data_IF_607970892427
#
_entry.id   IF_607970892427
#
_cell.length_a   1.000
_cell.length_b   1.000
_cell.length_c   1.000
_cell.angle_alpha   90.00
_cell.angle_beta   90.00
_cell.angle_gamma   90.00
#
_symmetry.space_group_name_H-M   'P 1'
#
loop_
_entity.id
_entity.type
_entity.pdbx_description
1 polymer ?
#
# COMPACT_ATOMS: atom_id res chain seq x y z
N UNK A 1 4.10 4.02 -2.83
CA UNK A 1 4.86 4.02 -4.06
C UNK A 1 3.84 5.40 -4.69
N UNK A 2 4.19 5.81 -5.71
CA UNK A 2 4.53 7.18 -5.85
C UNK A 2 3.27 6.90 -7.55
N UNK A 3 2.74 7.93 -7.69
CA UNK A 3 2.76 8.37 -9.20
C UNK A 3 3.89 8.57 -10.55
N UNK A 4 3.70 8.76 -11.42
CA UNK A 4 4.25 8.77 -12.81
C UNK A 4 5.11 10.00 -12.31
N UNK A 5 6.70 10.16 -12.30
CA UNK A 5 7.93 11.02 -11.46
C UNK A 5 7.66 12.10 -12.10
N UNK A 6 7.24 12.16 -13.93
CA UNK A 6 7.33 13.52 -14.70
C UNK A 6 5.87 13.88 -14.21
N UNK A 7 4.65 13.40 -13.87
CA UNK A 7 3.75 14.41 -13.80
C UNK A 7 3.47 14.90 -12.67
N UNK A 8 2.93 16.73 -12.46
CA UNK A 8 2.82 17.22 -11.48
C UNK A 8 1.83 16.48 -10.28
N UNK A 9 0.78 15.76 -11.16
CA UNK A 9 -0.33 15.42 -9.95
C UNK A 9 0.38 14.25 -9.04
N UNK A 10 1.38 13.47 -9.54
CA UNK A 10 1.20 12.72 -9.18
C UNK A 10 2.63 12.88 -8.18
N UNK A 11 3.04 14.34 -8.05
CA UNK A 11 4.05 14.95 -6.93
C UNK A 11 2.67 16.17 -5.71
N UNK A 12 1.73 15.76 -6.57
CA UNK A 12 0.92 16.46 -5.65
C UNK A 12 0.28 15.68 -4.60
N UNK A 13 -0.30 14.36 -4.81
CA UNK A 13 -0.58 13.26 -4.37
C UNK A 13 0.48 12.82 -3.49
N UNK A 14 1.82 12.67 -3.61
CA UNK A 14 2.78 11.88 -2.86
C UNK A 14 2.98 13.37 -1.56
N UNK A 15 3.17 14.29 -2.05
CA UNK A 15 3.10 15.09 -0.81
C UNK A 15 1.84 15.31 -0.18
N UNK A 16 0.60 15.32 -0.41
CA UNK A 16 -0.61 15.16 0.46
C UNK A 16 -0.49 13.89 1.49
N UNK A 17 0.09 12.44 0.45
CA UNK A 17 0.20 11.14 1.45
C UNK A 17 1.39 11.65 2.66
N UNK A 18 2.03 12.42 2.17
CA UNK A 18 3.52 12.62 3.01
C UNK A 18 2.96 13.27 3.99
N UNK A 19 2.35 14.24 3.77
CA UNK A 19 1.78 15.51 5.03
C UNK A 19 0.95 14.43 6.56
N UNK A 20 0.30 13.28 5.85
CA UNK A 20 -0.43 13.08 6.83
C UNK A 20 0.28 11.91 7.39
N UNK A 21 1.43 11.18 7.15
CA UNK A 21 2.30 9.90 7.14
C UNK A 21 3.53 10.53 8.40
N UNK A 22 3.81 11.80 7.86
CA UNK A 22 4.82 12.39 8.33
C UNK A 22 4.87 12.48 10.09
N UNK A 23 3.70 12.95 10.63
CA UNK A 23 3.71 12.98 11.56
C UNK A 23 4.05 11.78 12.84
N UNK A 24 3.63 10.67 12.18
CA UNK A 24 3.74 9.45 12.59
C UNK A 24 5.36 8.74 12.22
N UNK A 25 5.51 9.33 10.90
CA UNK A 25 7.43 8.55 10.62
C UNK A 25 7.98 9.07 11.73
N UNK A 26 8.15 10.37 12.01
CA UNK A 26 8.79 11.68 12.62
C UNK A 26 8.55 11.31 14.23
N UNK A 27 7.77 10.30 14.63
CA UNK A 27 6.87 9.99 16.12
C UNK A 27 7.73 8.35 16.02
N UNK A 28 8.43 7.75 15.17
CA UNK A 28 8.91 6.51 14.92
C UNK A 28 7.63 5.52 14.90
N UNK A 29 6.56 5.54 15.04
CA UNK A 29 5.39 4.54 14.96
C UNK A 29 5.03 4.08 12.98
N UNK A 30 5.91 5.10 12.33
CA UNK A 30 6.07 4.39 10.79
C UNK A 30 7.13 4.55 10.35
N UNK A 31 7.45 3.20 9.72
CA UNK A 31 9.07 2.92 9.10
C UNK A 31 8.73 3.22 7.81
N UNK A 32 9.06 4.02 6.69
CA UNK A 32 8.98 3.73 5.33
C UNK A 32 10.25 2.72 4.87
N UNK A 33 9.75 1.48 4.49
CA UNK A 33 10.97 0.43 4.04
C UNK A 33 10.63 0.62 2.48
N UNK A 34 9.89 1.10 1.84
CA UNK A 34 9.96 1.15 0.13
C UNK A 34 9.39 2.37 0.07
N UNK A 35 10.62 3.66 -1.09
CA UNK A 35 9.67 4.65 -1.54
C UNK A 35 10.48 4.86 -3.00
N UNK A 36 9.36 4.82 -4.17
CA UNK A 36 9.64 4.83 -5.05
C UNK A 36 8.55 5.38 -6.70
N UNK A 37 8.99 5.79 -6.78
CA UNK A 37 8.20 6.25 -8.27
C UNK A 37 7.33 5.51 -9.07
N UNK A 38 6.13 5.46 -9.55
CA UNK A 38 5.56 3.95 -10.52
C UNK A 38 5.49 4.99 -11.70
N UNK A 39 6.42 4.49 -13.26
CA UNK A 39 7.09 5.48 -14.07
C UNK A 39 5.62 4.95 -15.07
N UNK A 40 5.00 5.66 -15.44
CA UNK A 40 3.91 6.26 -16.51
C UNK A 40 2.81 5.45 -16.01
N UNK A 41 2.66 5.85 -14.17
CA UNK A 41 1.54 4.91 -13.55
C UNK A 41 1.44 3.67 -14.26
N UNK A 42 2.06 3.13 -14.69
CA UNK A 42 1.71 1.58 -15.11
C UNK A 42 1.61 0.23 -13.95
N UNK A 43 0.73 -0.45 -14.33
CA UNK A 43 0.65 -1.62 -13.50
C UNK A 43 1.53 -2.75 -13.35
N UNK A 44 2.74 -2.55 -14.30
CA UNK A 44 3.49 -3.40 -14.49
C UNK A 44 5.04 -3.26 -13.77
N UNK A 45 5.10 -1.29 -13.43
CA UNK A 45 6.01 -1.15 -12.72
C UNK A 45 5.89 -1.06 -11.35
N UNK A 46 4.46 -0.90 -11.09
CA UNK A 46 4.11 -1.43 -9.31
C UNK A 46 4.28 -2.19 -8.83
N UNK A 47 3.88 -3.54 -9.75
CA UNK A 47 4.13 -4.77 -9.79
C UNK A 47 5.63 -5.72 -9.38
N UNK A 48 6.88 -4.86 -10.28
CA UNK A 48 8.08 -4.78 -9.95
C UNK A 48 8.31 -4.31 -8.96
N UNK A 49 7.79 -3.03 -8.18
CA UNK A 49 8.31 -2.01 -7.05
C UNK A 49 7.76 -2.99 -6.41
N UNK A 50 6.70 -3.64 -6.09
CA UNK A 50 5.93 -4.22 -5.02
C UNK A 50 6.79 -5.61 -4.68
N UNK A 51 7.61 -6.35 -5.35
CA UNK A 51 7.71 -7.21 -6.01
C UNK A 51 9.79 -7.58 -4.89
N UNK A 52 9.88 -6.31 -5.52
CA UNK A 52 11.21 -5.71 -5.14
C UNK A 52 11.29 -5.13 -3.45
N UNK A 53 10.25 -5.03 -3.13
CA UNK A 53 9.93 -3.97 -2.11
C UNK A 53 9.82 -5.18 -0.62
N UNK A 54 8.74 -6.48 -1.51
CA UNK A 54 8.72 -7.18 -0.46
C UNK A 54 9.86 -8.62 -0.70
N UNK A 55 10.62 -8.89 -1.31
CA UNK A 55 12.02 -9.37 -1.20
C UNK A 55 13.03 -8.34 -0.44
N UNK A 56 13.12 -7.20 -0.44
CA UNK A 56 14.14 -6.53 0.47
C UNK A 56 13.63 -6.93 2.09
N UNK A 57 12.49 -6.81 2.27
CA UNK A 57 11.90 -6.86 3.17
C UNK A 57 11.45 -8.01 4.20
N UNK A 58 12.11 -8.91 3.74
CA UNK A 58 11.38 -10.41 3.85
C UNK A 58 10.16 -10.53 4.29
N UNK A 59 9.26 -10.48 3.25
CA UNK A 59 8.06 -9.90 3.30
C UNK A 59 6.91 -9.44 4.21
N UNK A 60 8.08 -8.43 4.94
CA UNK A 60 7.70 -8.01 6.02
C UNK A 60 7.15 -6.72 5.61
N UNK A 61 6.00 -6.15 5.42
CA UNK A 61 5.41 -4.88 5.06
C UNK A 61 3.78 -4.92 5.71
N UNK A 62 3.40 -4.02 6.20
CA UNK A 62 2.05 -3.89 6.89
C UNK A 62 1.23 -3.10 5.68
N UNK A 63 1.60 -1.82 5.28
CA UNK A 63 0.64 -1.22 4.46
C UNK A 63 1.45 -0.94 3.45
N UNK A 64 0.87 -0.37 2.54
CA UNK A 64 1.57 -0.01 1.10
C UNK A 64 0.47 1.20 0.66
N UNK A 65 1.06 2.26 0.37
CA UNK A 65 0.84 3.11 0.12
C UNK A 65 0.61 3.66 -1.31
N UNK A 66 -0.26 3.57 -1.96
CA UNK A 66 -0.21 3.39 -3.63
C UNK A 66 -1.32 4.93 -3.89
N UNK A 67 -0.77 5.32 -5.14
CA UNK A 67 -1.63 6.69 -5.56
C UNK A 67 -2.50 6.62 -6.39
N UNK A 68 -2.76 5.52 -6.94
CA UNK A 68 -4.23 5.45 -7.70
C UNK A 68 -4.52 3.56 -8.01
N UNK A 69 -5.57 3.35 -8.17
CA UNK A 69 -6.21 2.04 -8.28
C UNK A 69 -4.71 1.01 -9.12
N UNK A 70 -4.25 1.70 -10.78
CA UNK A 70 -3.73 1.26 -11.28
C UNK A 70 -2.63 1.02 -10.70
N UNK A 71 -1.94 1.74 -10.02
CA UNK A 71 -0.63 0.81 -9.29
C UNK A 71 -1.03 -0.15 -8.55
N UNK A 72 -2.52 -0.10 -7.49
CA UNK A 72 -2.47 -0.29 -5.94
C UNK A 72 -2.59 -2.38 -6.57
N UNK A 73 -3.51 -2.26 -7.94
CA UNK A 73 -3.92 -3.42 -8.98
C UNK A 73 -2.39 -4.30 -9.19
N UNK A 74 -1.50 -3.45 -9.46
CA UNK A 74 0.44 -3.90 -9.20
C UNK A 74 0.55 -4.82 -8.25
N UNK A 75 0.40 -4.02 -6.92
CA UNK A 75 0.94 -4.20 -5.97
C UNK A 75 0.37 -5.31 -5.27
N UNK A 76 -1.39 -5.40 -5.28
CA UNK A 76 -1.97 -6.63 -4.89
C UNK A 76 -1.72 -7.58 -5.45
N UNK A 77 -1.50 -7.45 -6.89
CA UNK A 77 -0.68 -8.71 -8.06
C UNK A 77 0.30 -9.75 -6.99
N UNK A 78 1.33 -8.85 -6.75
CA UNK A 78 2.59 -8.86 -6.06
C UNK A 78 2.34 -9.49 -4.62
N UNK A 79 1.75 -9.16 -4.01
CA UNK A 79 1.05 -9.73 -2.22
C UNK A 79 0.51 -10.63 -2.98
N UNK A 80 -0.35 -11.12 -3.51
CA UNK A 80 -1.05 -12.38 -3.91
C UNK A 80 -0.58 -13.07 -4.07
N UNK A 81 0.77 -13.20 -4.81
CA UNK A 81 1.52 -14.21 -5.11
C UNK A 81 2.29 -14.73 -3.76
N UNK A 82 2.42 -14.11 -3.02
CA UNK A 82 3.28 -13.87 -1.88
C UNK A 82 2.10 -14.25 -0.59
N UNK A 83 0.82 -14.39 -0.84
CA UNK A 83 -0.18 -14.94 -0.19
C UNK A 83 0.02 -13.91 1.14
N UNK A 84 0.19 -12.72 0.82
CA UNK A 84 -0.20 -11.95 1.50
C UNK A 84 -1.48 -10.60 1.05
N UNK A 85 -2.32 -10.58 0.37
CA UNK A 85 -3.21 -9.94 -0.05
C UNK A 85 -4.27 -10.10 1.24
N UNK A 86 -5.18 -9.31 1.60
CA UNK A 86 -5.76 -8.99 2.42
C UNK A 86 -5.25 -9.55 3.84
N UNK A 87 -3.97 -9.34 3.69
CA UNK A 87 -3.37 -9.40 5.21
C UNK A 87 -2.57 -7.83 5.20
N UNK A 88 -2.04 -7.11 3.83
CA UNK A 88 -1.47 -5.96 3.92
C UNK A 88 -2.27 -5.21 3.69
N UNK A 89 -2.44 -4.07 4.33
CA UNK A 89 -3.60 -2.60 3.97
C UNK A 89 -2.85 -2.12 3.05
N UNK A 90 -3.78 -1.48 2.01
CA UNK A 90 -3.04 -1.38 0.20
C UNK A 90 -4.38 0.30 0.13
N UNK A 91 -3.75 1.91 0.19
CA UNK A 91 -4.29 2.57 -0.04
C UNK A 91 -4.78 2.55 -1.97
N UNK A 92 -6.18 2.99 -1.81
CA UNK A 92 -6.30 3.45 -3.80
C UNK A 92 -6.42 2.07 -4.28
N UNK A 93 -7.04 0.70 -3.82
CA UNK A 93 -7.86 -0.04 -4.83
C UNK A 93 -9.30 -0.76 -3.96
N UNK A 94 -9.76 0.62 -4.12
CA UNK A 94 -11.51 0.79 -2.99
C UNK A 94 -11.32 0.24 -1.76
N UNK A 95 -11.70 1.16 -0.84
CA UNK A 95 -11.81 0.95 0.62
C UNK A 95 -12.61 -0.02 1.23
N UNK A 96 -12.97 -0.88 0.06
CA UNK A 96 -13.81 -2.40 0.40
C UNK A 96 -13.01 -3.70 0.73
N UNK A 97 -12.19 -4.13 0.33
CA UNK A 97 -11.34 -5.21 0.41
C UNK A 97 -10.34 -5.65 1.91
N UNK A 98 -10.02 -4.32 2.01
CA UNK A 98 -9.19 -3.98 3.28
C UNK A 98 -9.66 -3.31 4.49
N UNK A 99 -10.87 -2.73 4.04
CA UNK A 99 -11.34 -2.22 5.36
C UNK A 99 -12.20 -3.40 6.01
N UNK A 100 -13.32 -4.00 4.93
CA UNK A 100 -13.85 -5.13 5.61
C UNK A 100 -13.60 -6.53 6.35
N UNK A 101 -12.46 -6.62 5.49
CA UNK A 101 -12.02 -8.03 6.35
C UNK A 101 -10.87 -8.18 7.54
N UNK A 102 -10.16 -7.02 7.62
CA UNK A 102 -9.45 -6.27 9.25
C UNK A 102 -10.52 -6.07 10.16
N UNK A 103 -11.96 -5.70 9.79
CA UNK A 103 -12.92 -5.28 10.74
C UNK A 103 -13.56 -6.98 11.18
N UNK A 104 -13.84 -7.88 9.90
CA UNK A 104 -14.33 -9.18 10.62
C UNK A 104 -13.50 -9.82 10.99
N UNK A 105 -12.25 -9.91 11.23
CA UNK A 105 -11.31 -10.66 11.41
C UNK A 105 -10.57 -10.64 13.38
N UNK A 106 -11.38 -8.88 13.10
CA UNK A 106 -10.95 -8.99 15.17
C UNK A 106 -12.35 -9.45 15.73
N UNK A 107 -13.13 -9.87 15.14
CA UNK A 107 -14.66 -10.01 16.09
C UNK A 107 -15.41 -11.93 15.89
N UNK A 108 -14.21 -12.24 16.14
CA UNK A 108 -15.08 -13.52 15.44
C UNK A 108 -16.01 -14.37 16.80
N UNK A 109 -16.11 -13.34 18.08
CA UNK A 109 -16.99 -14.23 19.19
C UNK A 109 -17.91 -12.81 20.05
N UNK A 110 -18.89 -12.21 19.27
CA UNK A 110 -19.43 -11.23 20.25
C UNK A 110 -21.40 -11.58 19.86
N UNK A 111 -21.77 -12.73 19.50
CA UNK A 111 -22.96 -13.10 19.28
C UNK A 111 -23.56 -13.95 20.57
N UNK A 112 -23.43 -13.55 21.63
CA UNK A 112 -24.21 -14.25 22.68
C UNK A 112 -24.37 -13.11 23.80
N UNK A 113 -25.39 -12.75 23.69
CA UNK A 113 -26.66 -12.45 24.51
C UNK A 113 -27.89 -12.58 23.68
#
# INVERSE_FOLDING_TARGET
MGGSPVDNNAKLFRAGQMKVLKPYVDEGKIKIVGDQWVDGWLPENALKIMENALTANNNKIDAVVASNDATAGGAIQALSAQGLAGKVAISGQDADLAGVEAHYRRHPNDDRL
#
